data_IF_847780554621
#
_entry.id   IF_847780554621
#
_cell.length_a   1.000
_cell.length_b   1.000
_cell.length_c   1.000
_cell.angle_alpha   90.00
_cell.angle_beta   90.00
_cell.angle_gamma   90.00
#
_symmetry.space_group_name_H-M   'P 1'
#
loop_
_entity.id
_entity.type
_entity.pdbx_description
1 polymer ?
#
# COMPACT_ATOMS: atom_id res chain seq x y z
N UNK A 1 71.30 4.21 -37.27
CA UNK A 1 70.72 5.61 -36.67
C UNK A 1 69.43 5.64 -37.52
N UNK A 2 68.46 5.45 -36.29
CA UNK A 2 66.63 5.51 -37.73
C UNK A 2 66.62 6.99 -36.46
N UNK A 3 65.34 7.20 -37.78
CA UNK A 3 64.71 8.50 -37.79
C UNK A 3 63.38 8.63 -37.10
N UNK A 4 62.61 9.13 -36.00
CA UNK A 4 61.53 9.38 -35.50
C UNK A 4 61.21 10.37 -35.82
N UNK A 5 59.40 10.93 -36.46
CA UNK A 5 58.97 12.07 -36.46
C UNK A 5 57.65 11.44 -35.47
N UNK A 6 57.88 13.16 -35.12
CA UNK A 6 56.85 13.38 -33.93
C UNK A 6 55.88 14.17 -34.47
N UNK A 7 54.75 14.06 -34.79
CA UNK A 7 53.46 14.85 -35.18
C UNK A 7 53.04 15.52 -34.12
N UNK A 8 52.31 16.80 -34.46
CA UNK A 8 51.63 17.84 -33.64
C UNK A 8 50.73 16.73 -32.52
N UNK A 9 50.67 16.85 -31.51
CA UNK A 9 49.76 16.64 -30.30
C UNK A 9 50.26 15.25 -29.88
N UNK A 10 51.55 14.91 -30.07
CA UNK A 10 52.33 13.62 -30.17
C UNK A 10 53.71 14.07 -29.07
N UNK A 11 53.94 13.17 -28.14
CA UNK A 11 55.26 13.06 -27.44
C UNK A 11 55.47 11.49 -27.34
N UNK A 12 57.23 11.44 -27.61
CA UNK A 12 57.94 10.23 -27.54
C UNK A 12 58.64 10.27 -26.19
N UNK A 13 58.72 9.32 -25.44
CA UNK A 13 59.22 9.24 -24.47
C UNK A 13 60.73 8.01 -25.05
N UNK A 14 61.77 8.59 -24.75
CA UNK A 14 63.06 7.76 -25.46
C UNK A 14 63.56 6.71 -24.55
N UNK A 15 63.94 5.67 -24.37
CA UNK A 15 64.31 4.48 -24.28
C UNK A 15 65.49 3.86 -24.21
N UNK A 16 66.58 3.99 -23.64
CA UNK A 16 68.05 3.42 -23.73
C UNK A 16 68.21 2.42 -23.06
N UNK A 17 68.54 0.93 -23.76
CA UNK A 17 68.57 -0.16 -23.01
C UNK A 17 67.51 -0.63 -21.77
N UNK A 18 66.61 -0.09 -22.22
CA UNK A 18 64.95 -0.15 -21.56
C UNK A 18 64.93 0.85 -20.76
N UNK A 19 66.15 1.57 -20.34
CA UNK A 19 66.16 2.59 -19.00
C UNK A 19 65.39 4.29 -19.70
N UNK A 20 64.41 4.69 -18.95
CA UNK A 20 63.95 6.07 -19.72
C UNK A 20 65.19 7.14 -19.43
N UNK A 21 64.98 7.84 -20.64
CA UNK A 21 66.37 8.57 -20.66
C UNK A 21 66.06 10.59 -21.06
N UNK A 22 64.80 10.57 -21.89
CA UNK A 22 64.19 11.69 -21.61
C UNK A 22 63.10 11.86 -22.55
N UNK A 23 61.98 13.08 -22.55
CA UNK A 23 61.14 12.85 -23.31
C UNK A 23 61.33 13.73 -24.74
N UNK A 24 60.76 13.79 -25.64
CA UNK A 24 60.87 14.42 -27.03
C UNK A 24 59.20 14.90 -27.64
N UNK A 25 59.09 16.53 -27.90
CA UNK A 25 57.97 17.34 -28.19
C UNK A 25 58.13 16.94 -29.99
N UNK A 26 57.05 17.79 -30.76
CA UNK A 26 57.07 17.51 -31.90
C UNK A 26 58.45 18.21 -32.85
N UNK A 27 58.51 17.70 -33.83
CA UNK A 27 60.14 17.41 -34.49
C UNK A 27 60.41 16.17 -35.04
N UNK A 28 61.47 16.30 -36.09
CA UNK A 28 62.37 15.34 -36.22
C UNK A 28 63.68 14.47 -35.75
N UNK A 29 63.77 13.71 -35.40
CA UNK A 29 64.85 13.70 -33.92
C UNK A 29 65.84 11.97 -35.06
N UNK A 30 66.91 11.97 -34.48
CA UNK A 30 67.67 10.74 -34.91
C UNK A 30 68.08 10.24 -33.57
N UNK A 31 67.35 8.83 -33.56
CA UNK A 31 67.64 8.17 -31.87
C UNK A 31 69.33 7.62 -32.50
N UNK A 32 69.56 7.85 -31.16
CA UNK A 32 70.91 6.85 -30.98
C UNK A 32 70.75 5.57 -31.24
N UNK A 33 72.38 4.67 -31.20
CA UNK A 33 72.15 3.26 -30.74
C UNK A 33 71.39 2.55 -29.86
N UNK A 34 70.99 1.56 -29.74
CA UNK A 34 70.61 0.88 -29.03
C UNK A 34 68.51 1.87 -27.87
N UNK A 35 68.37 2.98 -29.02
CA UNK A 35 67.57 3.73 -28.53
C UNK A 35 66.19 3.41 -29.50
N UNK A 36 65.20 3.35 -28.30
CA UNK A 36 63.40 3.30 -28.81
C UNK A 36 63.07 4.54 -28.32
N UNK A 37 61.93 4.70 -28.87
CA UNK A 37 60.77 5.99 -28.94
C UNK A 37 59.39 5.25 -28.58
N UNK A 38 58.85 5.38 -28.02
CA UNK A 38 57.52 5.04 -27.61
C UNK A 38 56.74 6.57 -27.55
N UNK A 39 55.58 6.52 -28.71
CA UNK A 39 55.13 7.91 -29.10
C UNK A 39 53.68 7.77 -28.53
N UNK A 40 53.20 8.69 -27.67
CA UNK A 40 51.99 9.02 -27.22
C UNK A 40 51.18 10.38 -27.77
N UNK A 41 49.98 9.81 -28.15
CA UNK A 41 49.02 10.86 -27.90
C UNK A 41 48.44 11.46 -27.16
N UNK A 42 48.90 12.91 -26.88
CA UNK A 42 48.43 13.63 -25.94
C UNK A 42 47.27 13.93 -25.46
N UNK A 43 45.95 13.57 -26.53
CA UNK A 43 44.58 13.43 -26.55
C UNK A 43 44.21 12.42 -25.30
N UNK A 44 44.65 11.17 -25.46
CA UNK A 44 44.49 10.33 -24.34
C UNK A 44 45.11 10.36 -22.63
N UNK A 45 44.71 9.76 -22.06
CA UNK A 45 45.24 9.17 -20.94
C UNK A 45 46.51 9.12 -21.04
N UNK A 46 47.54 9.08 -19.90
CA UNK A 46 48.86 8.80 -19.75
C UNK A 46 49.11 7.74 -19.13
N UNK A 47 49.09 6.51 -20.32
CA UNK A 47 49.41 4.85 -19.92
C UNK A 47 50.97 4.88 -19.55
N UNK A 48 51.98 5.07 -18.41
CA UNK A 48 53.04 4.76 -17.70
C UNK A 48 53.95 3.52 -18.28
N UNK A 49 54.24 3.31 -19.10
CA UNK A 49 55.79 2.10 -19.65
C UNK A 49 55.84 1.69 -18.50
N UNK A 50 56.93 2.05 -17.68
CA UNK A 50 57.29 2.10 -16.20
C UNK A 50 56.70 2.49 -15.02
N UNK A 51 57.21 2.41 -13.95
CA UNK A 51 56.89 3.16 -13.02
C UNK A 51 56.88 4.64 -12.60
N UNK A 52 55.15 4.96 -12.60
CA UNK A 52 55.50 6.70 -12.76
C UNK A 52 56.36 7.67 -12.14
N UNK A 53 56.88 6.80 -10.67
CA UNK A 53 58.11 7.84 -9.78
C UNK A 53 59.12 7.38 -10.66
N UNK A 54 59.59 7.02 -11.52
CA UNK A 54 61.10 6.99 -12.23
C UNK A 54 60.85 8.17 -13.06
N UNK A 55 59.52 8.07 -14.26
CA UNK A 55 59.18 8.80 -15.03
C UNK A 55 59.05 10.36 -14.38
N UNK A 56 58.65 10.65 -13.01
CA UNK A 56 58.48 12.00 -12.69
C UNK A 56 59.73 12.65 -12.06
N UNK A 57 60.99 11.88 -12.45
CA UNK A 57 62.19 12.71 -12.32
C UNK A 57 62.59 13.70 -13.13
N UNK A 58 62.07 13.25 -14.43
CA UNK A 58 62.01 14.27 -15.32
C UNK A 58 61.33 15.39 -15.42
N UNK A 59 61.97 16.42 -15.30
CA UNK A 59 61.04 18.30 -14.68
C UNK A 59 60.60 18.34 -16.00
N UNK A 60 60.39 17.55 -17.45
CA UNK A 60 59.50 17.86 -18.29
C UNK A 60 58.74 18.10 -18.72
N UNK A 61 58.77 16.00 -18.66
CA UNK A 61 57.97 15.29 -18.27
C UNK A 61 57.24 15.38 -17.59
N UNK A 62 57.24 15.74 -15.98
CA UNK A 62 56.37 16.03 -14.74
C UNK A 62 55.63 17.27 -14.67
N UNK A 63 55.95 18.61 -15.70
CA UNK A 63 55.47 19.58 -16.34
C UNK A 63 54.55 19.58 -16.90
N UNK A 64 54.77 18.10 -17.80
CA UNK A 64 53.14 17.65 -18.95
C UNK A 64 52.42 17.07 -18.89
N UNK A 65 52.25 17.04 -17.45
CA UNK A 65 51.41 15.48 -16.70
C UNK A 65 51.08 16.18 -15.77
N UNK A 66 49.88 16.40 -15.69
CA UNK A 66 48.99 16.20 -14.10
C UNK A 66 48.56 14.72 -13.67
N UNK A 67 48.99 14.78 -12.72
CA UNK A 67 49.07 13.66 -11.74
C UNK A 67 48.11 13.35 -10.22
N UNK A 68 47.26 12.59 -10.56
CA UNK A 68 46.40 12.21 -9.54
C UNK A 68 46.73 11.33 -9.11
N UNK A 69 46.13 11.37 -7.39
CA UNK A 69 46.60 10.40 -6.50
C UNK A 69 45.49 10.67 -5.67
N UNK A 70 44.97 8.74 -5.90
CA UNK A 70 43.26 8.50 -5.61
C UNK A 70 43.86 7.35 -3.94
N UNK A 71 43.59 7.82 -2.94
CA UNK A 71 43.63 6.89 -1.97
C UNK A 71 42.47 5.84 -2.05
N UNK A 72 42.70 5.08 -1.05
CA UNK A 72 41.60 3.74 -0.74
C UNK A 72 40.21 4.05 -0.47
N UNK A 73 40.32 5.27 0.40
CA UNK A 73 39.12 5.95 1.19
C UNK A 73 38.32 7.21 0.33
N UNK A 74 39.08 7.18 -1.24
CA UNK A 74 38.72 8.23 -1.76
C UNK A 74 37.93 7.72 -3.86
N UNK A 75 37.42 8.39 -4.55
CA UNK A 75 37.32 8.20 -5.39
C UNK A 75 37.48 9.47 -5.78
N UNK A 76 37.76 9.61 -7.59
CA UNK A 76 37.63 10.64 -8.61
C UNK A 76 36.76 10.34 -9.39
N UNK A 77 36.02 11.73 -9.57
CA UNK A 77 35.38 12.03 -10.97
C UNK A 77 35.83 12.84 -11.71
N UNK A 78 36.42 11.83 -12.94
CA UNK A 78 37.21 12.33 -14.02
C UNK A 78 35.95 13.01 -15.54
N UNK A 79 36.17 14.29 -15.54
CA UNK A 79 35.14 14.84 -16.60
C UNK A 79 36.08 15.56 -17.65
N UNK A 80 35.71 15.36 -18.67
CA UNK A 80 36.26 15.87 -20.24
C UNK A 80 35.57 16.60 -20.91
N UNK A 81 35.67 18.12 -21.03
CA UNK A 81 34.69 18.87 -21.65
C UNK A 81 33.51 18.94 -21.21
N UNK A 82 33.47 18.73 -20.08
CA UNK A 82 32.17 18.98 -18.84
C UNK A 82 31.34 17.55 -19.02
N UNK A 83 31.67 16.54 -19.30
CA UNK A 83 31.18 15.12 -19.57
C UNK A 83 31.78 14.08 -18.69
N UNK A 84 31.16 13.24 -17.69
CA UNK A 84 31.84 12.80 -16.97
C UNK A 84 32.27 11.04 -18.14
N UNK A 85 33.70 11.18 -17.78
CA UNK A 85 34.73 10.38 -18.15
C UNK A 85 34.81 8.42 -17.84
N UNK A 86 35.46 8.67 -16.57
CA UNK A 86 35.56 7.66 -15.42
C UNK A 86 35.47 7.96 -14.48
N UNK A 87 35.31 6.96 -13.18
CA UNK A 87 35.88 7.22 -11.89
C UNK A 87 37.10 6.65 -11.35
N UNK A 88 37.97 7.39 -11.35
CA UNK A 88 38.99 7.37 -10.76
C UNK A 88 38.71 5.96 -9.17
N UNK A 89 39.41 5.51 -9.00
CA UNK A 89 39.55 4.30 -7.65
C UNK A 89 41.20 4.57 -7.48
N UNK A 90 41.23 4.11 -5.92
CA UNK A 90 42.89 3.96 -5.36
C UNK A 90 43.72 3.42 -6.85
N UNK A 91 44.79 4.57 -6.21
CA UNK A 91 45.63 4.22 -7.45
C UNK A 91 46.48 5.62 -7.96
N UNK A 92 47.15 5.15 -8.98
CA UNK A 92 48.10 6.91 -9.20
C UNK A 92 47.74 6.82 -10.96
N UNK A 93 47.36 8.13 -11.07
CA UNK A 93 46.89 8.01 -12.57
C UNK A 93 47.70 9.20 -13.17
N UNK A 94 47.77 9.34 -14.78
CA UNK A 94 48.30 10.39 -15.11
C UNK A 94 47.32 10.94 -16.65
N UNK A 95 47.78 12.64 -16.66
CA UNK A 95 46.55 12.67 -17.49
C UNK A 95 47.56 13.66 -18.33
N UNK A 96 47.89 13.79 -19.78
CA UNK A 96 48.51 15.10 -20.66
C UNK A 96 48.06 16.76 -20.15
N UNK A 97 48.81 17.29 -19.73
CA UNK A 97 48.46 18.97 -19.36
C UNK A 97 48.40 19.31 -20.86
N UNK A 98 47.18 19.53 -21.66
CA UNK A 98 46.86 20.11 -23.01
C UNK A 98 45.55 20.96 -23.33
N UNK A 99 45.72 22.22 -24.37
CA UNK A 99 45.05 22.65 -24.55
C UNK A 99 43.59 22.31 -24.89
N UNK A 100 43.87 21.20 -25.42
CA UNK A 100 42.57 20.18 -26.42
C UNK A 100 41.45 20.16 -25.23
N UNK A 101 41.93 19.76 -24.25
CA UNK A 101 40.68 18.24 -23.38
C UNK A 101 40.79 19.27 -21.72
N UNK A 102 39.96 19.69 -21.72
CA UNK A 102 39.79 20.46 -20.45
C UNK A 102 39.15 19.23 -19.32
N UNK A 103 40.25 18.92 -18.76
CA UNK A 103 39.64 18.47 -17.24
C UNK A 103 39.21 18.69 -16.12
N UNK A 104 38.65 18.27 -15.90
CA UNK A 104 38.14 18.28 -14.24
C UNK A 104 37.95 16.88 -13.32
N UNK A 105 38.81 17.06 -12.31
CA UNK A 105 38.91 16.15 -11.18
C UNK A 105 37.90 16.41 -10.03
N UNK A 106 36.90 16.14 -9.77
CA UNK A 106 36.54 16.20 -8.51
C UNK A 106 36.31 15.20 -7.42
N UNK A 107 37.55 15.02 -6.62
CA UNK A 107 38.11 14.20 -5.13
C UNK A 107 36.59 13.92 -4.65
N UNK A 108 36.16 12.93 -4.06
CA UNK A 108 35.00 12.58 -3.08
C UNK A 108 35.57 11.09 -1.92
N UNK A 109 35.42 11.86 -1.14
CA UNK A 109 35.40 10.95 0.42
C UNK A 109 34.71 9.96 0.48
N UNK A 110 34.78 8.81 -0.01
CA UNK A 110 33.92 7.77 0.24
C UNK A 110 34.18 7.25 1.99
N UNK A 111 34.92 7.45 3.16
CA UNK A 111 34.90 6.85 4.06
C UNK A 111 33.73 7.57 4.79
N UNK A 112 33.11 8.56 4.31
CA UNK A 112 32.02 8.77 4.95
C UNK A 112 30.81 8.68 4.72
N UNK A 113 29.67 8.42 5.14
CA UNK A 113 28.08 8.12 4.27
C UNK A 113 27.97 9.55 3.44
N UNK A 114 27.69 10.58 4.24
CA UNK A 114 27.44 11.57 3.04
C UNK A 114 28.07 12.71 2.22
N UNK A 115 27.57 12.56 0.85
CA UNK A 115 27.72 13.04 0.05
C UNK A 115 28.08 14.88 -0.05
N UNK A 116 29.42 15.55 0.23
CA UNK A 116 29.40 16.39 0.80
C UNK A 116 29.66 17.27 -0.41
N UNK A 117 30.66 16.60 -1.49
CA UNK A 117 30.75 17.39 -2.80
C UNK A 117 29.80 18.09 -3.51
N UNK A 118 30.08 19.07 -4.45
CA UNK A 118 29.01 19.74 -4.63
C UNK A 118 29.09 18.80 -6.35
N UNK A 119 28.37 17.48 -6.04
CA UNK A 119 28.02 16.96 -7.45
C UNK A 119 26.49 16.79 -7.82
N UNK A 120 26.00 16.98 -8.63
CA UNK A 120 24.87 16.81 -9.41
C UNK A 120 24.15 15.74 -9.29
N UNK A 121 22.89 15.44 -9.20
CA UNK A 121 22.16 14.75 -9.25
C UNK A 121 22.04 13.59 -10.28
N UNK A 122 22.35 14.17 -11.43
CA UNK A 122 22.10 13.66 -12.63
C UNK A 122 23.13 12.96 -12.84
N UNK A 123 24.90 13.55 -12.46
CA UNK A 123 25.90 12.53 -12.32
C UNK A 123 25.82 11.73 -11.08
N UNK A 124 25.38 11.87 -10.17
CA UNK A 124 24.90 10.63 -8.99
C UNK A 124 24.35 9.56 -9.48
N UNK A 125 23.52 9.45 -10.34
CA UNK A 125 22.87 8.57 -11.11
C UNK A 125 23.30 8.38 -12.60
N UNK A 126 24.24 8.47 -12.80
CA UNK A 126 25.04 8.20 -14.27
C UNK A 126 25.97 6.75 -13.77
N UNK A 127 25.45 6.00 -14.66
CA UNK A 127 25.83 4.24 -14.96
C UNK A 127 27.08 4.45 -14.11
N UNK A 128 28.16 5.57 -14.66
CA UNK A 128 29.85 5.29 -14.33
C UNK A 128 29.71 5.70 -12.92
N UNK A 129 28.66 6.28 -11.98
CA UNK A 129 28.73 6.79 -10.58
C UNK A 129 27.84 5.99 -9.81
N UNK A 130 27.30 5.56 -10.18
CA UNK A 130 25.87 4.68 -9.67
C UNK A 130 26.70 3.48 -8.74
N UNK A 131 27.35 2.86 -9.39
CA UNK A 131 28.14 1.40 -8.58
C UNK A 131 28.58 1.95 -7.29
N UNK A 132 28.95 3.10 -6.60
CA UNK A 132 29.58 4.01 -5.57
C UNK A 132 28.57 4.69 -4.90
N UNK A 133 27.09 5.01 -5.15
CA UNK A 133 26.30 5.58 -4.77
C UNK A 133 24.76 4.52 -4.61
N UNK A 134 24.86 4.71 -3.03
CA UNK A 134 23.28 4.09 -2.24
C UNK A 134 22.34 4.87 -2.57
N UNK A 135 20.71 4.93 -3.54
CA UNK A 135 19.95 6.01 -3.85
C UNK A 135 18.66 5.32 -2.94
N UNK A 136 18.53 5.84 -1.60
CA UNK A 136 17.01 5.47 -1.70
C UNK A 136 15.81 6.88 -1.46
N UNK A 137 14.71 6.10 -2.49
CA UNK A 137 13.69 7.25 -2.95
C UNK A 137 12.56 6.70 -1.17
N UNK A 138 12.02 7.92 -1.00
CA UNK A 138 10.98 7.66 0.17
C UNK A 138 9.61 8.48 -0.77
N UNK A 139 8.70 7.49 -0.71
CA UNK A 139 7.56 8.12 -1.51
C UNK A 139 6.46 9.14 -0.36
N UNK A 140 5.94 10.38 -0.54
CA UNK A 140 5.16 11.23 -0.13
C UNK A 140 4.22 10.91 0.76
N UNK A 141 3.75 9.68 1.14
CA UNK A 141 3.39 8.66 1.23
C UNK A 141 3.73 7.77 2.71
N UNK A 142 4.60 7.64 2.57
CA UNK A 142 5.83 6.89 3.26
C UNK A 142 6.72 7.76 3.86
N UNK A 143 6.62 7.05 5.77
CA UNK A 143 7.70 7.13 6.39
C UNK A 143 8.75 5.96 6.66
N UNK A 144 9.92 7.36 6.48
CA UNK A 144 11.19 5.95 7.15
C UNK A 144 11.73 6.49 8.08
N UNK A 145 12.71 5.26 8.88
CA UNK A 145 13.83 5.71 9.55
C UNK A 145 15.42 5.13 9.07
N UNK A 146 16.03 5.82 9.39
CA UNK A 146 17.45 5.69 9.19
C UNK A 146 18.31 4.62 9.90
N UNK A 147 18.77 3.77 9.77
CA UNK A 147 19.64 3.10 10.68
C UNK A 147 21.55 3.01 9.38
N UNK A 148 22.07 3.29 10.78
CA UNK A 148 23.81 3.67 10.37
C UNK A 148 24.51 2.64 11.40
N UNK A 149 24.93 1.36 10.65
CA UNK A 149 25.85 0.34 11.65
C UNK A 149 24.61 -0.22 12.80
N UNK A 150 23.30 -0.42 12.42
CA UNK A 150 22.51 -0.78 12.97
C UNK A 150 22.00 -0.13 14.47
N UNK A 151 22.66 1.35 14.53
CA UNK A 151 21.69 2.53 15.33
C UNK A 151 21.01 3.13 14.18
N UNK A 152 20.06 3.47 15.63
CA UNK A 152 18.85 4.40 15.02
C UNK A 152 20.03 5.73 14.72
N UNK A 153 19.62 6.13 13.59
CA UNK A 153 19.75 7.84 13.19
C UNK A 153 19.09 8.78 13.54
N UNK A 154 17.87 8.65 12.35
CA UNK A 154 16.60 9.73 12.53
C UNK A 154 15.45 9.38 11.52
N UNK A 155 14.65 10.35 11.21
CA UNK A 155 13.37 9.68 11.01
C UNK A 155 13.63 10.79 9.47
N UNK A 156 13.34 9.97 8.19
CA UNK A 156 13.80 10.20 7.04
C UNK A 156 12.26 10.72 6.34
N UNK A 157 12.06 12.38 6.51
CA UNK A 157 10.95 12.80 5.06
C UNK A 157 11.03 11.97 3.87
N UNK A 158 9.98 12.49 2.87
CA UNK A 158 9.82 12.11 1.43
C UNK A 158 10.60 12.62 1.04
N UNK A 159 11.38 12.02 -0.17
CA UNK A 159 12.63 12.68 -0.57
C UNK A 159 13.29 11.18 -1.32
N UNK A 160 14.45 11.83 -2.29
CA UNK A 160 15.32 10.86 -2.65
C UNK A 160 16.73 11.40 -1.86
N UNK A 161 17.52 10.52 -1.00
CA UNK A 161 18.67 10.57 -0.29
C UNK A 161 19.69 9.59 -1.05
N UNK A 162 20.79 9.97 -1.51
CA UNK A 162 22.54 9.39 -2.25
C UNK A 162 23.13 9.68 -0.72
N UNK A 163 23.78 8.31 -0.82
CA UNK A 163 24.92 8.08 0.26
C UNK A 163 25.96 7.24 -0.51
N UNK A 164 27.54 7.53 -0.20
CA UNK A 164 28.31 6.75 -0.90
C UNK A 164 28.53 5.29 -0.03
N UNK A 165 28.34 4.21 -1.32
CA UNK A 165 28.68 2.87 -0.96
C UNK A 165 29.95 2.26 -0.66
N UNK A 166 30.31 2.29 0.96
CA UNK A 166 31.20 2.13 1.77
C UNK A 166 31.24 1.04 2.34
N UNK A 167 32.45 1.20 3.58
CA UNK A 167 31.84 -0.58 4.58
C UNK A 167 30.38 -0.18 5.36
N UNK A 168 30.47 1.12 5.89
CA UNK A 168 29.34 1.26 6.67
C UNK A 168 27.98 0.68 6.42
N UNK A 169 27.10 0.22 7.12
CA UNK A 169 25.82 -0.26 6.90
C UNK A 169 24.57 0.87 6.68
N UNK A 170 24.11 0.92 6.09
CA UNK A 170 22.67 1.68 5.60
C UNK A 170 21.70 0.80 5.56
N UNK A 171 20.83 0.68 6.41
CA UNK A 171 19.02 0.31 6.46
C UNK A 171 18.51 1.09 6.16
N UNK A 172 17.22 1.77 5.68
CA UNK A 172 16.39 2.31 5.47
C UNK A 172 14.81 1.47 5.91
N UNK A 173 14.37 1.36 7.40
CA UNK A 173 12.48 0.67 7.14
C UNK A 173 11.80 1.66 6.74
N UNK A 174 10.86 1.65 6.20
CA UNK A 174 10.07 2.10 5.40
C UNK A 174 8.56 1.59 6.11
N UNK A 175 7.35 2.53 6.61
CA UNK A 175 6.09 1.99 6.27
C UNK A 175 5.33 3.09 5.87
N UNK A 176 4.40 2.64 5.17
CA UNK A 176 2.95 3.57 4.80
C UNK A 176 2.03 4.18 5.54
N UNK A 177 2.01 5.46 5.31
CA UNK A 177 1.42 6.64 6.63
C UNK A 177 -0.08 6.60 6.05
N UNK A 178 -0.34 6.21 5.21
CA UNK A 178 -2.23 6.17 4.47
C UNK A 178 -2.63 5.41 5.50
N UNK A 179 -4.20 5.59 5.54
CA UNK A 179 -5.05 5.19 5.95
C UNK A 179 -4.78 3.31 5.32
N UNK A 180 -4.59 2.52 6.27
CA UNK A 180 -4.78 0.84 5.66
C UNK A 180 -5.93 0.36 6.99
N UNK A 181 -6.05 -1.06 5.82
CA UNK A 181 -6.88 -1.95 6.76
C UNK A 181 -6.57 -3.21 6.63
N UNK A 182 -6.35 -3.59 8.07
CA UNK A 182 -6.83 -4.87 8.57
C UNK A 182 -7.83 -5.71 8.50
N UNK A 183 -7.54 -7.22 7.83
CA UNK A 183 -8.93 -8.21 8.12
C UNK A 183 -8.64 -9.07 9.44
N UNK A 184 -9.67 -9.00 9.91
CA UNK A 184 -9.95 -9.95 11.58
C UNK A 184 -10.62 -10.96 11.16
N UNK A 185 -10.00 -11.83 10.99
CA UNK A 185 -10.49 -13.25 10.14
C UNK A 185 -11.07 -13.43 11.58
N UNK A 186 -12.25 -14.04 12.00
CA UNK A 186 -13.35 -14.58 12.97
C UNK A 186 -12.50 -15.87 13.08
N UNK A 187 -12.07 -16.09 14.10
CA UNK A 187 -11.85 -17.37 14.92
C UNK A 187 -13.22 -17.96 15.51
N UNK A 188 -13.59 -18.72 15.54
CA UNK A 188 -14.75 -19.53 16.29
C UNK A 188 -14.82 -19.21 18.41
N UNK A 189 -15.64 -18.17 18.28
CA UNK A 189 -15.77 -18.12 19.78
C UNK A 189 -17.35 -17.94 19.94
N UNK A 190 -16.97 -18.31 21.55
CA UNK A 190 -18.40 -19.17 22.43
C UNK A 190 -18.66 -17.82 23.50
N UNK A 191 -19.98 -17.23 23.26
CA UNK A 191 -20.78 -16.84 24.04
C UNK A 191 -20.65 -17.40 25.30
N UNK A 192 -21.23 -16.46 26.45
CA UNK A 192 -21.27 -16.73 27.61
C UNK A 192 -22.62 -18.23 27.66
N UNK A 193 -23.18 -18.35 26.82
CA UNK A 193 -24.19 -19.52 27.13
C UNK A 193 -23.88 -20.85 26.14
N UNK A 194 -22.49 -20.55 25.75
CA UNK A 194 -21.89 -21.58 25.09
C UNK A 194 -21.84 -21.74 23.76
N UNK A 195 -22.57 -20.74 23.21
CA UNK A 195 -22.76 -20.77 21.68
C UNK A 195 -21.87 -20.52 20.77
N UNK A 196 -21.63 -21.50 19.98
CA UNK A 196 -20.40 -20.99 18.97
C UNK A 196 -20.50 -19.76 17.69
N UNK A 197 -19.58 -18.70 17.83
CA UNK A 197 -19.86 -17.80 17.01
C UNK A 197 -18.33 -17.30 16.12
N UNK A 198 -18.69 -17.12 14.84
CA UNK A 198 -17.67 -16.90 13.58
C UNK A 198 -17.80 -15.45 13.77
N UNK A 199 -16.96 -14.49 13.71
CA UNK A 199 -16.95 -12.84 13.62
C UNK A 199 -16.05 -12.57 12.37
N UNK A 200 -16.41 -11.84 11.25
CA UNK A 200 -15.10 -11.66 10.53
C UNK A 200 -15.71 -9.95 10.77
N UNK A 201 -14.34 -9.40 10.87
CA UNK A 201 -14.34 -7.76 11.04
C UNK A 201 -13.22 -6.94 10.17
N UNK A 202 -12.81 -5.99 10.14
CA UNK A 202 -12.45 -4.91 9.42
C UNK A 202 -11.78 -3.71 10.47
N UNK A 203 -10.58 -3.51 10.57
CA UNK A 203 -10.29 -2.31 11.30
C UNK A 203 -9.57 -1.25 10.21
N UNK A 204 -9.51 -0.36 10.43
CA UNK A 204 -8.88 0.88 9.61
C UNK A 204 -8.02 1.67 10.37
N UNK A 205 -6.86 1.91 9.94
CA UNK A 205 -5.73 2.39 11.04
C UNK A 205 -4.45 3.00 10.09
N UNK A 206 -3.85 3.86 10.63
CA UNK A 206 -2.67 4.90 10.10
C UNK A 206 -1.64 4.66 10.98
N UNK A 207 -0.43 4.72 10.87
CA UNK A 207 0.62 4.46 11.67
C UNK A 207 0.89 6.38 11.61
N UNK A 208 0.87 6.81 12.95
CA UNK A 208 0.73 8.05 13.35
C UNK A 208 2.45 8.16 13.97
N UNK A 209 3.32 7.50 15.10
CA UNK A 209 4.47 7.46 15.06
C UNK A 209 5.10 6.20 14.30
N UNK A 210 5.96 6.53 13.51
CA UNK A 210 6.92 5.64 13.07
C UNK A 210 8.10 4.77 13.78
N UNK A 211 8.30 5.75 15.10
CA UNK A 211 9.36 5.54 15.74
C UNK A 211 8.77 3.96 16.63
N UNK A 212 7.88 4.27 17.15
CA UNK A 212 7.04 3.19 18.16
C UNK A 212 6.98 2.14 16.75
N UNK A 213 6.64 2.35 16.22
CA UNK A 213 6.02 1.29 14.69
C UNK A 213 7.57 0.43 14.30
N UNK A 214 8.52 1.19 14.10
CA UNK A 214 9.41 0.05 13.80
C UNK A 214 10.73 0.20 14.35
N UNK A 215 10.73 0.79 15.22
CA UNK A 215 11.94 0.70 16.64
C UNK A 215 11.51 -0.34 17.93
N UNK A 216 10.13 0.13 18.90
CA UNK A 216 9.98 -0.06 19.92
C UNK A 216 9.14 -1.37 19.44
N UNK A 217 8.35 -1.55 18.10
CA UNK A 217 7.80 -3.41 17.77
C UNK A 217 7.89 -4.25 16.51
N UNK A 218 8.26 -4.91 16.88
CA UNK A 218 8.27 -5.88 16.04
C UNK A 218 7.20 -6.60 15.32
N UNK A 219 6.38 -5.87 14.01
CA UNK A 219 5.39 -6.64 13.63
C UNK A 219 4.08 -5.78 13.91
N UNK A 220 4.31 -4.86 14.06
CA UNK A 220 2.98 -3.93 14.59
C UNK A 220 1.88 -4.22 14.29
N UNK A 221 1.67 -4.95 12.86
CA UNK A 221 0.00 -4.99 12.30
C UNK A 221 -0.17 -6.20 13.17
N UNK A 222 1.04 -7.36 13.33
CA UNK A 222 0.36 -8.64 13.62
C UNK A 222 -0.32 -8.50 15.08
N UNK A 223 0.90 -7.81 15.93
CA UNK A 223 0.35 -7.55 17.33
C UNK A 223 -0.97 -6.50 17.56
N UNK A 224 -1.51 -5.51 16.83
CA UNK A 224 -2.43 -4.96 16.37
C UNK A 224 -3.42 -6.04 16.27
N UNK A 225 -3.81 -7.08 15.26
CA UNK A 225 -4.78 -7.89 14.88
C UNK A 225 -4.47 -8.85 15.68
N UNK A 226 -3.97 -9.35 17.13
CA UNK A 226 -4.02 -9.78 17.76
C UNK A 226 -4.86 -9.39 19.22
N UNK A 227 -4.82 -7.99 19.37
CA UNK A 227 -5.67 -6.81 20.10
C UNK A 227 -6.93 -7.03 19.78
N UNK A 228 -7.15 -6.79 18.54
CA UNK A 228 -8.40 -7.30 17.83
C UNK A 228 -9.46 -8.32 17.81
N UNK A 229 -8.36 -9.55 17.90
CA UNK A 229 -9.16 -10.87 18.54
C UNK A 229 -9.57 -10.93 19.85
N UNK A 230 -8.17 -10.37 20.69
CA UNK A 230 -8.63 -10.43 22.34
C UNK A 230 -9.72 -9.35 22.61
N UNK A 231 -9.86 -8.42 21.82
CA UNK A 231 -11.01 -7.61 22.63
C UNK A 231 -12.55 -8.11 21.74
N UNK A 232 -12.12 -8.39 20.86
CA UNK A 232 -13.60 -9.64 20.45
C UNK A 232 -14.16 -10.70 20.85
N UNK A 233 -12.91 -11.03 21.67
CA UNK A 233 -13.47 -12.75 22.67
C UNK A 233 -13.99 -12.08 23.55
N UNK A 234 -13.43 -10.84 24.32
CA UNK A 234 -13.52 -10.93 25.67
C UNK A 234 -15.05 -10.12 25.37
N UNK A 235 -15.64 -9.31 24.40
CA UNK A 235 -16.49 -9.16 24.12
C UNK A 235 -17.76 -9.58 24.27
N UNK A 236 -17.49 -10.75 23.10
CA UNK A 236 -18.66 -12.06 22.84
C UNK A 236 -18.73 -12.67 24.00
N UNK A 237 -17.49 -13.63 24.75
CA UNK A 237 -17.76 -14.05 26.30
C UNK A 237 -18.79 -13.60 27.29
N UNK A 238 -18.08 -11.98 27.11
CA UNK A 238 -19.40 -11.34 28.30
C UNK A 238 -20.34 -11.46 28.14
N UNK A 239 -21.07 -11.73 27.36
CA UNK A 239 -22.61 -11.64 27.00
C UNK A 239 -23.11 -13.28 26.26
N UNK A 240 -24.61 -13.47 26.60
CA UNK A 240 -25.75 -14.68 26.12
C UNK A 240 -25.66 -14.23 24.06
N UNK A 241 -26.01 -14.97 23.77
CA UNK A 241 -26.13 -14.77 22.53
C UNK A 241 -27.46 -14.16 21.70
N UNK A 242 -28.41 -14.24 22.61
CA UNK A 242 -29.26 -13.25 22.44
C UNK A 242 -29.49 -11.77 22.71
N UNK A 243 -28.68 -11.78 23.90
CA UNK A 243 -27.85 -10.52 24.41
C UNK A 243 -26.88 -9.85 23.40
N UNK A 244 -26.07 -10.63 22.86
CA UNK A 244 -25.08 -10.05 22.08
C UNK A 244 -25.92 -9.16 20.79
N UNK A 245 -27.26 -10.21 20.28
CA UNK A 245 -27.84 -9.78 18.94
C UNK A 245 -28.57 -8.22 19.17
N UNK A 246 -29.03 -8.26 20.96
CA UNK A 246 -29.67 -7.18 20.99
C UNK A 246 -28.95 -5.90 20.91
N UNK A 247 -27.83 -6.37 21.60
CA UNK A 247 -26.60 -4.87 22.07
C UNK A 247 -25.41 -5.34 20.66
N UNK A 248 -25.82 -5.12 19.42
CA UNK A 248 -24.83 -5.13 18.29
C UNK A 248 -23.93 -3.73 18.23
N UNK A 249 -25.40 -2.83 19.01
CA UNK A 249 -24.52 -1.92 18.08
C UNK A 249 -23.49 -1.30 18.97
N UNK A 250 -23.27 -1.79 20.34
CA UNK A 250 -22.36 -1.63 21.61
C UNK A 250 -20.90 -2.35 21.04
N UNK A 251 -20.78 -3.43 20.18
CA UNK A 251 -19.36 -4.12 19.83
C UNK A 251 -18.54 -2.92 19.74
N UNK A 252 -18.76 -2.12 18.72
CA UNK A 252 -17.77 -1.22 17.85
C UNK A 252 -17.86 -0.36 18.75
N UNK A 253 -18.18 0.06 19.32
CA UNK A 253 -17.46 1.37 20.30
C UNK A 253 -16.30 0.67 21.62
N UNK A 254 -17.00 -0.56 22.01
CA UNK A 254 -16.16 -1.34 22.83
C UNK A 254 -14.96 -2.15 22.41
N UNK A 255 -15.21 -2.64 21.44
CA UNK A 255 -13.56 -2.87 20.87
C UNK A 255 -12.77 -1.69 20.11
N UNK A 256 -13.15 -0.62 19.89
CA UNK A 256 -12.28 0.69 19.76
C UNK A 256 -11.54 1.00 20.85
N UNK A 257 -12.22 1.15 22.14
CA UNK A 257 -11.68 1.70 23.60
C UNK A 257 -10.73 0.49 24.05
N UNK A 258 -11.42 -0.49 24.05
CA UNK A 258 -10.12 -1.94 24.29
C UNK A 258 -8.94 -1.89 23.71
N UNK A 259 -8.86 -1.68 22.11
CA UNK A 259 -7.86 -1.30 21.68
C UNK A 259 -6.91 -0.59 21.51
N UNK A 260 -7.70 1.13 21.97
CA UNK A 260 -6.81 2.27 22.07
C UNK A 260 -5.57 2.37 22.28
N UNK A 261 -5.60 2.16 23.78
CA UNK A 261 -3.99 2.26 24.45
C UNK A 261 -2.75 1.24 23.57
N UNK A 262 -3.22 0.05 23.49
CA UNK A 262 -2.34 -1.06 22.53
C UNK A 262 -1.76 -0.54 21.27
N UNK A 263 -2.80 0.07 20.83
CA UNK A 263 -2.70 0.90 19.38
C UNK A 263 -1.48 1.92 19.37
N UNK A 264 -1.92 2.75 20.51
CA UNK A 264 -1.37 3.57 20.57
C UNK A 264 0.44 3.55 21.01
N UNK A 265 0.49 2.23 21.73
CA UNK A 265 1.99 2.04 22.17
C UNK A 265 2.86 1.20 21.04
N UNK A 266 1.75 0.50 20.22
CA UNK A 266 1.80 0.09 18.66
C UNK A 266 2.64 1.64 17.87
N UNK A 267 2.48 2.90 17.59
CA UNK A 267 2.35 3.91 17.30
C UNK A 267 1.52 4.38 16.49
N UNK A 268 0.16 3.11 16.27
CA UNK A 268 -0.71 3.45 15.37
C UNK A 268 -1.68 4.23 15.75
N UNK A 269 -2.83 4.83 15.15
CA UNK A 269 -3.67 5.34 15.36
C UNK A 269 -5.29 4.39 14.63
N UNK A 270 -6.20 4.07 15.64
CA UNK A 270 -7.51 3.26 15.02
C UNK A 270 -8.56 4.17 14.50
N UNK A 271 -8.70 4.31 13.57
CA UNK A 271 -9.88 5.19 12.81
C UNK A 271 -11.29 4.56 12.74
N UNK A 272 -11.26 3.38 12.52
CA UNK A 272 -12.88 2.43 12.97
C UNK A 272 -12.34 0.46 12.94
N UNK A 273 -13.57 0.29 13.22
CA UNK A 273 -13.76 -1.41 13.18
C UNK A 273 -15.03 -1.14 12.70
N UNK A 274 -15.17 -2.20 11.62
CA UNK A 274 -16.09 -2.68 11.27
C UNK A 274 -16.70 -4.34 11.20
N UNK A 275 -17.69 -4.80 11.62
CA UNK A 275 -18.14 -6.27 11.28
C UNK A 275 -18.53 -6.79 10.08
N UNK A 276 -17.90 -7.29 9.09
CA UNK A 276 -18.51 -7.81 8.23
C UNK A 276 -19.66 -8.86 8.43
N UNK A 277 -19.64 -9.65 8.94
CA UNK A 277 -20.61 -10.72 9.12
C UNK A 277 -20.13 -11.24 10.42
N UNK A 278 -21.50 -12.07 10.85
CA UNK A 278 -21.47 -13.11 11.71
C UNK A 278 -22.27 -14.56 11.77
N UNK A 279 -21.06 -15.55 11.55
CA UNK A 279 -21.76 -16.47 11.29
C UNK A 279 -21.94 -17.44 12.07
N UNK A 280 -23.24 -18.09 12.12
CA UNK A 280 -23.80 -18.88 12.97
C UNK A 280 -23.49 -20.30 12.63
N UNK A 281 -23.09 -21.64 13.56
CA UNK A 281 -23.06 -22.87 13.14
C UNK A 281 -24.58 -22.92 12.04
N UNK A 282 -24.51 -24.33 11.82
CA UNK A 282 -25.80 -24.81 10.90
C UNK A 282 -26.96 -25.07 12.09
N UNK A 283 -26.57 -25.52 13.19
CA UNK A 283 -27.70 -26.44 14.19
C UNK A 283 -28.30 -25.30 14.85
N UNK A 284 -27.76 -24.06 15.28
CA UNK A 284 -28.05 -22.63 16.14
C UNK A 284 -28.91 -22.01 15.16
N UNK A 285 -28.40 -21.92 13.77
CA UNK A 285 -29.28 -21.40 12.71
C UNK A 285 -30.00 -21.61 12.33
N UNK A 286 -30.34 -22.95 12.42
CA UNK A 286 -31.60 -24.00 12.13
C UNK A 286 -32.81 -23.94 13.22
N UNK A 287 -32.58 -23.97 14.26
CA UNK A 287 -33.14 -23.69 15.71
C UNK A 287 -33.55 -22.25 15.98
N UNK A 288 -32.92 -21.21 15.69
CA UNK A 288 -33.29 -19.65 15.38
C UNK A 288 -34.25 -19.60 14.44
N UNK A 289 -34.55 -20.14 13.48
CA UNK A 289 -35.23 -20.30 11.75
C UNK A 289 -36.59 -20.52 12.71
N UNK A 290 -36.68 -21.60 13.01
CA UNK A 290 -37.64 -22.48 13.79
C UNK A 290 -38.55 -21.49 15.13
N UNK A 291 -37.75 -21.40 16.12
CA UNK A 291 -38.37 -19.94 16.91
C UNK A 291 -38.80 -18.48 16.26
N UNK A 292 -38.39 -18.19 14.95
CA UNK A 292 -38.51 -16.86 14.60
C UNK A 292 -40.13 -17.24 13.50
N UNK A 293 -39.97 -18.84 12.92
CA UNK A 293 -41.63 -18.64 12.25
C UNK A 293 -42.05 -19.34 13.30
N UNK A 294 -42.04 -20.01 14.20
CA UNK A 294 -43.15 -20.27 15.52
C UNK A 294 -43.60 -18.50 15.89
N UNK A 295 -42.80 -17.36 15.90
CA UNK A 295 -42.99 -16.18 16.46
C UNK A 295 -43.90 -15.96 15.51
N UNK A 296 -43.56 -15.67 14.65
CA UNK A 296 -44.16 -14.86 13.17
C UNK A 296 -46.34 -15.67 12.77
N UNK A 297 -45.72 -16.64 13.17
CA UNK A 297 -47.17 -17.48 12.93
C UNK A 297 -47.76 -17.16 13.52
N UNK A 298 -47.33 -17.40 15.31
CA UNK A 298 -47.94 -16.90 16.48
C UNK A 298 -48.27 -15.24 15.98
N UNK A 299 -48.17 -13.79 15.76
CA UNK A 299 -48.38 -13.08 15.71
C UNK A 299 -49.46 -12.96 14.85
N UNK A 300 -49.39 -13.92 13.46
CA UNK A 300 -50.02 -14.00 12.27
C UNK A 300 -51.15 -13.97 12.80
N UNK A 301 -51.72 -14.97 13.46
CA UNK A 301 -52.31 -15.90 13.77
C UNK A 301 -53.19 -14.79 15.31
N UNK A 302 -52.72 -13.92 15.53
CA UNK A 302 -52.81 -12.97 16.99
C UNK A 302 -53.85 -11.83 16.08
N UNK A 303 -52.87 -11.48 15.32
CA UNK A 303 -53.30 -10.51 13.75
C UNK A 303 -54.76 -10.90 13.25
N UNK A 304 -54.99 -12.43 12.49
CA UNK A 304 -56.12 -12.87 11.96
C UNK A 304 -57.28 -13.06 13.01
N UNK A 305 -56.77 -13.37 14.69
CA UNK A 305 -58.05 -13.18 15.31
C UNK A 305 -58.51 -12.02 15.77
N UNK A 306 -58.24 -10.82 15.71
CA UNK A 306 -57.98 -9.34 16.24
C UNK A 306 -59.03 -9.16 15.00
N UNK A 307 -58.88 -9.26 13.82
CA UNK A 307 -59.66 -8.93 12.40
C UNK A 307 -60.49 -9.76 12.82
N UNK A 308 -61.07 -10.90 13.09
CA UNK A 308 -62.12 -11.94 12.87
C UNK A 308 -62.91 -11.22 14.09
N UNK A 309 -62.64 -10.63 14.71
CA UNK A 309 -63.10 -10.24 16.02
C UNK A 309 -64.17 -9.01 15.58
N UNK A 310 -62.97 -8.19 15.08
CA UNK A 310 -63.00 -6.85 14.41
C UNK A 310 -64.52 -7.21 13.49
N UNK A 311 -64.29 -7.67 12.53
CA UNK A 311 -65.27 -8.10 10.82
C UNK A 311 -66.60 -8.46 12.42
N UNK A 312 -66.43 -9.66 12.81
CA UNK A 312 -67.17 -10.15 13.68
C UNK A 312 -68.56 -9.16 14.62
N UNK A 313 -67.90 -8.01 15.01
CA UNK A 313 -68.40 -6.90 15.85
C UNK A 313 -68.84 -5.57 14.79
N UNK A 314 -68.24 -5.89 13.76
CA UNK A 314 -69.37 -4.70 12.25
C UNK A 314 -70.26 -5.70 11.79
N UNK A 315 -70.42 -6.68 11.64
CA UNK A 315 -71.60 -7.44 11.48
C UNK A 315 -72.54 -7.54 12.44
N UNK A 316 -72.01 -7.67 13.53
CA UNK A 316 -73.54 -7.78 14.39
C UNK A 316 -74.17 -6.14 14.82
N UNK A 317 -73.08 -5.13 14.75
CA UNK A 317 -73.42 -3.85 14.60
C UNK A 317 -74.37 -3.68 13.19
N UNK A 318 -73.99 -3.86 12.01
CA UNK A 318 -74.54 -4.05 10.85
C UNK A 318 -76.11 -4.63 11.14
N UNK A 319 -76.22 -5.74 11.27
CA UNK A 319 -77.38 -6.65 11.91
C UNK A 319 -78.22 -5.69 12.70
N UNK A 320 -77.78 -5.47 13.86
CA UNK A 320 -78.67 -4.58 14.81
C UNK A 320 -79.50 -3.00 14.24
N UNK A 321 -78.32 -2.31 13.34
CA UNK A 321 -78.92 -1.33 12.48
C UNK A 321 -80.29 -1.43 11.60
N UNK A 322 -80.09 -3.09 10.57
CA UNK A 322 -80.89 -3.68 10.03
C UNK A 322 -82.58 -4.40 10.73
N UNK A 323 -81.95 -4.82 11.63
CA UNK A 323 -83.54 -4.45 12.73
C UNK A 323 -84.68 -3.90 12.88
N UNK A 324 -83.84 -2.35 12.86
CA UNK A 324 -84.60 -1.12 13.42
C UNK A 324 -84.69 -0.44 11.84
N UNK A 325 -84.49 -0.77 10.58
CA UNK A 325 -85.10 -0.56 9.50
C UNK A 325 -85.32 -1.37 8.39
N UNK A 326 -85.92 -1.36 7.77
CA UNK A 326 -86.21 -2.40 6.65
C UNK A 326 -85.87 -1.98 5.39
N UNK A 327 -85.80 -1.14 5.20
CA UNK A 327 -84.83 -0.16 4.04
C UNK A 327 -83.73 -0.94 3.25
N UNK A 328 -82.73 -0.36 4.88
CA UNK A 328 -81.44 -1.17 4.79
C UNK A 328 -81.43 -2.26 4.76
N UNK A 329 -82.19 -3.62 5.46
CA UNK A 329 -82.07 -4.68 5.06
C UNK A 329 -82.39 -5.07 3.07
N UNK A 330 -83.20 -4.24 3.01
CA UNK A 330 -83.47 -4.50 1.30
C UNK A 330 -82.68 -4.14 0.29
N UNK A 331 -82.08 -2.81 0.97
CA UNK A 331 -80.69 -2.37 0.12
C UNK A 331 -79.75 -3.20 0.25
N UNK A 332 -78.90 -3.92 1.32
CA UNK A 332 -77.98 -4.76 1.66
C UNK A 332 -78.33 -6.28 1.20
N UNK A 333 -79.89 -6.82 0.81
CA UNK A 333 -79.73 -7.78 0.11
C UNK A 333 -79.89 -7.95 -1.48
N UNK A 334 -79.83 -6.70 -2.11
CA UNK A 334 -79.82 -6.27 -3.13
C UNK A 334 -78.09 -6.11 -3.70
N UNK A 335 -77.25 -5.69 -3.06
CA UNK A 335 -75.81 -5.62 -2.74
C UNK A 335 -75.16 -7.41 -2.52
N UNK A 336 -75.85 -7.96 -1.90
CA UNK A 336 -75.98 -9.32 -1.86
C UNK A 336 -76.06 -10.24 -3.17
N UNK A 337 -77.42 -9.83 -3.87
CA UNK A 337 -77.54 -10.22 -5.04
C UNK A 337 -76.89 -9.68 -6.60
N UNK A 338 -76.32 -8.70 -6.57
CA UNK A 338 -75.39 -7.85 -7.23
C UNK A 338 -73.80 -8.80 -6.85
N UNK A 339 -73.70 -9.25 -5.91
CA UNK A 339 -72.11 -9.89 -5.57
C UNK A 339 -72.50 -10.96 -6.21
N UNK A 340 -73.39 -11.50 -5.99
CA UNK A 340 -73.76 -13.02 -6.66
C UNK A 340 -73.96 -12.85 -7.93
N UNK A 341 -74.68 -12.05 -8.57
CA UNK A 341 -74.72 -12.12 -10.29
C UNK A 341 -73.15 -11.76 -10.77
N UNK A 342 -72.56 -10.98 -10.00
CA UNK A 342 -71.23 -10.62 -10.55
C UNK A 342 -70.14 -11.54 -10.28
N UNK A 343 -70.22 -12.63 -10.00
CA UNK A 343 -69.67 -13.77 -9.16
C UNK A 343 -70.11 -15.20 -10.42
N UNK A 344 -71.35 -15.59 -11.17
CA UNK A 344 -72.23 -16.61 -11.77
C UNK A 344 -72.16 -15.61 -13.26
N UNK A 345 -71.29 -16.53 -14.05
CA UNK A 345 -71.60 -16.08 -15.58
C UNK A 345 -73.09 -16.84 -15.89
N UNK A 346 -73.57 -17.51 -15.67
CA UNK A 346 -74.85 -18.28 -15.87
C UNK A 346 -75.54 -18.70 -14.68
N UNK A 347 -76.89 -18.82 -15.01
CA UNK A 347 -77.86 -19.34 -14.07
C UNK A 347 -78.70 -19.91 -14.01
N UNK A 348 -78.59 -21.51 -14.00
CA UNK A 348 -79.91 -22.26 -15.09
C UNK A 348 -80.59 -22.48 -13.82
N UNK A 349 -82.20 -22.34 -13.35
CA UNK A 349 -82.89 -22.71 -12.62
C UNK A 349 -83.91 -23.55 -13.14
N UNK A 350 -83.95 -24.91 -12.79
CA UNK A 350 -84.86 -26.06 -13.05
C UNK A 350 -85.41 -26.18 -11.53
N UNK A 351 -86.68 -25.57 -11.72
CA UNK A 351 -88.15 -26.31 -10.81
C UNK A 351 -89.10 -25.34 -10.33
N UNK A 352 -89.97 -25.81 -9.92
CA UNK A 352 -91.43 -25.29 -9.22
C UNK A 352 -91.20 -24.10 -9.34
N UNK A 353 -92.65 -23.44 -10.53
CA UNK A 353 -92.86 -21.73 -10.10
C UNK A 353 -92.35 -20.94 -9.15
N UNK A 354 -92.87 -21.32 -7.37
CA UNK A 354 -92.36 -19.96 -6.80
C UNK A 354 -91.03 -19.74 -7.06
N UNK A 355 -89.77 -20.42 -6.79
CA UNK A 355 -88.30 -20.03 -7.02
C UNK A 355 -88.14 -18.80 -8.53
N UNK A 356 -88.88 -19.19 -9.16
CA UNK A 356 -89.05 -17.98 -10.37
C UNK A 356 -89.55 -17.17 -10.07
N UNK A 357 -90.87 -16.68 -9.44
CA UNK A 357 -91.51 -16.12 -8.91
C UNK A 357 -90.99 -14.60 -7.75
N UNK A 358 -90.13 -15.66 -6.65
CA UNK A 358 -89.28 -14.85 -5.80
C UNK A 358 -88.07 -13.85 -6.57
N UNK A 359 -87.52 -14.80 -7.16
CA UNK A 359 -86.33 -14.05 -8.26
C UNK A 359 -86.91 -13.29 -9.22
N UNK A 360 -88.01 -13.12 -9.88
CA UNK A 360 -88.87 -12.02 -10.58
C UNK A 360 -89.45 -10.86 -9.71
N UNK A 361 -89.64 -11.12 -8.33
CA UNK A 361 -89.99 -10.00 -7.11
C UNK A 361 -88.71 -9.49 -7.08
N UNK A 362 -87.64 -10.04 -7.24
CA UNK A 362 -86.30 -9.65 -6.78
C UNK A 362 -85.48 -8.40 -8.00
N UNK A 363 -85.68 -9.01 -8.68
CA UNK A 363 -85.25 -8.45 -10.53
C UNK A 363 -86.35 -7.60 -10.97
N UNK A 364 -87.61 -7.81 -11.00
CA UNK A 364 -88.55 -6.85 -11.65
C UNK A 364 -88.67 -5.93 -10.62
N UNK A 365 -88.08 -5.11 -10.00
CA UNK A 365 -88.35 -3.77 -9.05
C UNK A 365 -89.14 -2.71 -9.77
N UNK A 366 -90.02 -2.86 -9.58
CA UNK A 366 -90.90 -1.30 -10.22
C UNK A 366 -90.67 -0.46 -11.32
N UNK A 367 -91.24 -0.34 -12.12
CA UNK A 367 -91.92 1.02 -12.46
C UNK A 367 -92.70 1.90 -11.72
#
# INVERSE_FOLDING_TARGET
>A
MKQVKINAYQIALVFKNGEYKKMLTEGKYWLGFNETAMIYDVTHQFNAPIALNILLQDTELANALQVIEVSDTEIVLHYENGLIKQVLTAGRYAFWKNVINNYEFIKADISKIDITENISRATLQNKLVAPYVRAYTIEHFEKAVLFIDGKYAQVLPAGIYYWWKNNITIVVGKTDARMQQIEINGQEILTKDKAALRINGYAQYKVADIEKALLQNKEYERQLYVAFQLALREYIGGFGFDELLEKKETIVPFILEAVKNTAEDLGVTVNGFGIRDIILPGDVKDIMNKVLVAEKNAQANSIMRREETASTRSLLNTAKLMEDNTMLWKLKEMEYVEKIADKIGEITVTGNGALIEQLKQIFVAQK
#
